data_IF_142524438571
#
_entry.id   IF_142524438571
#
_cell.length_a   1.000
_cell.length_b   1.000
_cell.length_c   1.000
_cell.angle_alpha   90.00
_cell.angle_beta   90.00
_cell.angle_gamma   90.00
#
_symmetry.space_group_name_H-M   'P 1'
#
loop_
_entity.id
_entity.type
_entity.pdbx_description
1 polymer ?
#
# COMPACT_ATOMS: atom_id res chain seq x y z
N UNK A 1 8.88 -27.63 -3.23
CA UNK A 1 9.01 -28.46 -3.71
C UNK A 1 8.14 -28.66 -5.01
N UNK A 2 6.76 -28.07 -4.82
CA UNK A 2 5.39 -27.81 -5.99
C UNK A 2 6.35 -27.29 -7.38
N UNK A 3 7.11 -26.26 -6.94
CA UNK A 3 7.50 -25.66 -8.40
C UNK A 3 7.85 -26.51 -9.41
N UNK A 4 8.88 -27.51 -9.18
CA UNK A 4 9.62 -28.09 -10.14
C UNK A 4 9.07 -29.09 -10.38
N UNK A 5 7.69 -29.29 -10.02
CA UNK A 5 6.87 -30.89 -10.69
C UNK A 5 5.57 -29.98 -11.75
N UNK A 6 5.49 -28.50 -11.28
CA UNK A 6 4.39 -27.83 -11.95
C UNK A 6 5.70 -27.25 -13.59
N UNK A 7 6.94 -26.94 -13.51
CA UNK A 7 7.74 -26.58 -14.79
C UNK A 7 7.85 -27.97 -15.48
N UNK A 8 8.24 -29.02 -14.93
CA UNK A 8 8.76 -30.44 -15.58
C UNK A 8 7.13 -30.76 -16.29
N UNK A 9 5.97 -30.37 -15.88
CA UNK A 9 4.91 -31.03 -16.65
C UNK A 9 4.20 -30.17 -17.74
N UNK A 10 4.86 -28.72 -16.95
CA UNK A 10 4.46 -27.66 -18.58
C UNK A 10 5.27 -27.67 -19.39
N UNK A 11 6.89 -28.14 -19.64
CA UNK A 11 7.99 -28.55 -20.03
C UNK A 11 7.65 -29.25 -21.36
N UNK A 12 6.78 -30.70 -20.75
CA UNK A 12 6.41 -31.71 -20.91
C UNK A 12 5.26 -31.85 -22.57
N UNK A 13 4.41 -30.79 -21.96
CA UNK A 13 3.40 -30.49 -22.70
C UNK A 13 3.72 -29.40 -23.96
N UNK A 14 5.03 -28.95 -23.55
CA UNK A 14 6.06 -27.94 -24.81
C UNK A 14 4.89 -26.85 -24.90
N UNK A 15 4.41 -25.87 -23.54
CA UNK A 15 3.78 -24.57 -23.66
C UNK A 15 5.08 -23.98 -23.03
N UNK A 16 5.82 -24.12 -22.92
CA UNK A 16 7.42 -23.15 -23.05
C UNK A 16 7.87 -22.58 -24.26
N UNK A 17 8.33 -24.16 -24.62
CA UNK A 17 9.08 -24.49 -25.59
C UNK A 17 8.72 -23.99 -27.43
N UNK A 18 7.05 -23.77 -27.34
CA UNK A 18 6.42 -23.36 -28.85
C UNK A 18 6.41 -21.98 -29.11
N UNK A 19 6.95 -20.79 -28.15
CA UNK A 19 7.76 -19.63 -28.26
C UNK A 19 8.09 -19.19 -27.27
N UNK A 20 9.68 -18.50 -27.70
CA UNK A 20 10.55 -17.57 -26.83
C UNK A 20 9.63 -16.83 -26.22
N UNK A 21 8.59 -15.97 -26.42
CA UNK A 21 7.80 -15.07 -25.92
C UNK A 21 6.81 -15.71 -24.50
N UNK A 22 6.68 -16.73 -24.40
CA UNK A 22 5.71 -17.25 -23.27
C UNK A 22 6.26 -16.68 -21.73
N UNK A 23 7.32 -17.38 -21.70
CA UNK A 23 7.99 -17.06 -20.55
C UNK A 23 7.94 -15.66 -19.62
N UNK A 24 8.75 -14.84 -20.49
CA UNK A 24 8.63 -13.13 -19.89
C UNK A 24 7.23 -12.82 -19.88
N UNK A 25 6.62 -13.06 -20.97
CA UNK A 25 5.10 -12.29 -21.12
C UNK A 25 4.76 -13.34 -19.61
N UNK A 26 4.27 -14.22 -19.32
CA UNK A 26 4.12 -14.89 -18.00
C UNK A 26 4.24 -14.30 -17.00
N UNK A 27 6.18 -13.83 -17.03
CA UNK A 27 6.51 -13.42 -15.44
C UNK A 27 5.99 -11.60 -15.70
N UNK A 28 5.70 -11.47 -17.09
CA UNK A 28 5.68 -9.33 -16.85
C UNK A 28 3.87 -9.61 -15.75
N UNK A 29 2.86 -10.50 -16.87
CA UNK A 29 1.94 -10.63 -16.81
C UNK A 29 1.27 -10.66 -14.98
N UNK A 30 1.70 -11.50 -14.60
CA UNK A 30 2.05 -12.46 -12.87
C UNK A 30 2.64 -10.88 -12.21
N UNK A 31 3.77 -10.20 -12.49
CA UNK A 31 4.36 -9.11 -11.97
C UNK A 31 3.03 -7.94 -11.37
N UNK A 32 2.76 -7.35 -13.12
CA UNK A 32 2.06 -6.36 -13.22
C UNK A 32 0.60 -6.39 -12.51
N UNK A 33 -0.05 -7.51 -12.59
CA UNK A 33 -1.23 -8.07 -12.33
C UNK A 33 -0.98 -8.06 -10.54
N UNK A 34 0.24 -8.51 -9.94
CA UNK A 34 0.31 -7.97 -8.25
C UNK A 34 0.74 -6.56 -8.36
N UNK A 35 1.55 -5.90 -8.99
CA UNK A 35 1.36 -4.53 -8.94
C UNK A 35 0.20 -3.86 -8.53
N UNK A 36 -0.47 -4.03 -9.85
CA UNK A 36 -1.89 -3.35 -9.79
C UNK A 36 -2.76 -3.63 -8.35
N UNK A 37 -2.41 -4.10 -7.96
CA UNK A 37 -2.87 -4.37 -6.54
C UNK A 37 -2.55 -3.82 -4.97
N UNK A 38 -1.21 -3.98 -5.16
CA UNK A 38 -0.17 -3.61 -4.30
C UNK A 38 -0.35 -1.54 -4.39
N UNK A 39 -0.08 -1.07 -5.52
CA UNK A 39 -0.46 0.20 -5.03
C UNK A 39 -1.44 0.89 -4.34
N UNK A 40 -2.97 0.45 -4.48
CA UNK A 40 -3.90 0.66 -3.87
C UNK A 40 -4.02 0.21 -2.42
N UNK A 41 -3.90 -0.92 -2.56
CA UNK A 41 -3.44 -1.01 -1.14
C UNK A 41 -2.91 -0.16 -0.18
N UNK A 42 -1.67 -0.13 -0.96
CA UNK A 42 -0.35 1.06 0.19
C UNK A 42 -1.31 2.16 0.08
N UNK A 43 -1.54 2.58 -0.55
CA UNK A 43 -2.51 4.00 -0.35
C UNK A 43 -3.27 4.09 0.41
N UNK A 44 -4.09 2.84 0.60
CA UNK A 44 -5.19 2.39 2.08
C UNK A 44 -4.75 2.03 3.55
N UNK A 45 -3.48 1.70 3.32
CA UNK A 45 -2.92 0.94 4.44
C UNK A 45 -2.63 1.94 5.31
N UNK A 46 -2.02 3.50 4.46
CA UNK A 46 -1.34 4.36 5.45
C UNK A 46 -1.92 5.84 4.73
N UNK A 47 -3.27 6.19 5.01
CA UNK A 47 -4.03 7.23 5.08
C UNK A 47 -3.37 8.51 5.35
N UNK A 48 -2.95 9.20 3.94
CA UNK A 48 -2.30 10.76 4.32
C UNK A 48 -2.94 11.43 5.60
N UNK A 49 -4.25 11.30 5.26
CA UNK A 49 -4.66 12.21 7.04
C UNK A 49 -5.09 11.33 7.88
N UNK A 50 -4.67 11.45 9.26
CA UNK A 50 -4.85 11.06 10.18
C UNK A 50 -5.62 11.73 11.15
N UNK A 51 -6.58 11.22 12.21
CA UNK A 51 -6.76 11.80 13.00
C UNK A 51 -6.15 11.65 14.81
N UNK A 52 -6.03 12.53 15.43
CA UNK A 52 -5.78 12.33 16.80
C UNK A 52 -6.40 13.30 17.53
N UNK A 53 -6.63 12.59 18.92
CA UNK A 53 -7.58 12.99 19.95
C UNK A 53 -6.89 14.45 20.39
N UNK A 54 -7.25 15.27 20.95
CA UNK A 54 -6.87 17.28 21.09
C UNK A 54 -5.71 16.60 22.39
N UNK A 55 -6.46 15.63 23.70
CA UNK A 55 -5.11 15.42 24.58
C UNK A 55 -4.65 14.77 24.33
N UNK A 56 -4.19 13.84 23.42
CA UNK A 56 -2.88 13.05 22.78
C UNK A 56 -1.46 14.01 22.20
N UNK A 57 -1.82 15.29 22.03
CA UNK A 57 -1.23 16.69 21.08
C UNK A 57 0.09 16.56 22.16
N UNK A 58 1.01 17.20 22.13
CA UNK A 58 2.67 17.27 22.39
C UNK A 58 2.07 19.13 22.75
N UNK A 59 2.23 19.46 24.31
CA UNK A 59 1.64 20.35 25.03
C UNK A 59 1.89 21.98 24.16
N UNK A 60 3.37 21.92 23.60
CA UNK A 60 3.25 23.54 22.84
C UNK A 60 2.56 23.20 21.77
N UNK A 61 1.63 22.06 20.87
CA UNK A 61 0.66 22.36 19.61
C UNK A 61 -0.79 22.32 20.31
N UNK A 62 -0.67 22.19 21.88
CA UNK A 62 -1.68 22.18 22.23
C UNK A 62 -2.18 23.80 22.74
N UNK A 63 -1.28 24.31 23.24
CA UNK A 63 -1.55 25.92 23.47
C UNK A 63 -1.69 26.54 22.44
N UNK A 64 -0.77 26.59 21.30
CA UNK A 64 -1.30 27.33 20.31
C UNK A 64 -2.50 27.05 19.76
N UNK A 65 -3.09 25.61 19.59
CA UNK A 65 -4.71 25.93 19.28
C UNK A 65 -5.24 26.44 20.22
N UNK A 66 -5.08 26.52 21.14
CA UNK A 66 -6.40 27.02 22.39
C UNK A 66 -5.87 28.78 22.52
N UNK A 67 -4.62 29.10 22.22
CA UNK A 67 -4.35 30.61 21.69
C UNK A 67 -5.27 30.81 19.93
N UNK A 68 -5.13 29.88 19.05
CA UNK A 68 -5.91 30.02 18.31
C UNK A 68 -7.41 29.88 18.15
N UNK A 69 -7.87 28.92 18.84
CA UNK A 69 -9.33 28.62 18.88
C UNK A 69 -10.54 28.99 20.00
N UNK A 70 -9.55 29.33 21.23
CA UNK A 70 -10.14 29.91 22.74
C UNK A 70 -10.96 28.99 23.00
N UNK A 71 -12.07 29.06 23.77
CA UNK A 71 -13.40 27.87 23.97
C UNK A 71 -13.51 27.17 23.50
N UNK A 72 -13.44 27.02 22.07
CA UNK A 72 -14.12 25.96 20.99
C UNK A 72 -13.07 25.03 20.75
N UNK A 73 -12.23 24.45 21.24
CA UNK A 73 -11.43 23.38 21.22
C UNK A 73 -11.99 22.20 20.74
N UNK A 74 -11.66 21.56 19.20
CA UNK A 74 -12.27 20.26 19.09
C UNK A 74 -11.81 19.29 20.02
N UNK A 75 -12.38 18.05 20.08
CA UNK A 75 -11.83 16.91 20.87
C UNK A 75 -10.92 15.84 19.88
N UNK A 76 -11.01 15.95 18.58
CA UNK A 76 -10.21 15.62 17.52
C UNK A 76 -9.83 16.31 16.79
N UNK A 77 -8.90 16.83 15.82
CA UNK A 77 -7.85 17.41 15.01
C UNK A 77 -7.61 15.89 13.60
N UNK A 78 -7.22 16.81 12.55
CA UNK A 78 -6.88 16.31 11.69
C UNK A 78 -5.46 16.87 11.11
N UNK A 79 -4.69 15.82 10.73
CA UNK A 79 -3.43 16.32 10.21
C UNK A 79 -2.92 15.80 9.11
N UNK A 80 -2.37 16.17 8.24
CA UNK A 80 -1.37 15.39 7.05
C UNK A 80 -0.21 14.68 8.06
N UNK A 81 -0.33 13.56 7.65
CA UNK A 81 0.97 12.53 7.86
C UNK A 81 2.51 13.14 7.16
N UNK A 82 2.29 13.70 5.99
CA UNK A 82 3.38 13.89 5.03
C UNK A 82 3.57 12.64 4.22
N UNK A 83 3.73 13.26 2.57
CA UNK A 83 4.03 12.51 1.78
C UNK A 83 5.87 12.44 2.02
#
# INVERSE_FOLDING_TARGET
VIPPIVIDALEKRGVLARSRWIGPTVQVSICGLCLTFMTPLCCALFPQISSIAFDKLESPVQDQIREKLGANVPARVYYNKGL
#
